data_IF_003321089929
#
_entry.id   IF_003321089929
#
_cell.length_a   1.000
_cell.length_b   1.000
_cell.length_c   1.000
_cell.angle_alpha   90.00
_cell.angle_beta   90.00
_cell.angle_gamma   90.00
#
_symmetry.space_group_name_H-M   'P 1'
#
loop_
_entity.id
_entity.type
_entity.pdbx_description
1 polymer ?
#
# COMPACT_ATOMS: atom_id res chain seq x y z
N UNK A 1 -6.94 -11.91 29.93
CA UNK A 1 -6.87 -10.83 30.37
C UNK A 1 -7.50 -10.00 28.86
N UNK A 2 -7.29 -10.07 27.94
CA UNK A 2 -7.86 -9.70 27.24
C UNK A 2 -9.49 -9.65 26.77
N UNK A 3 -9.85 -10.04 27.33
CA UNK A 3 -11.41 -10.71 27.47
C UNK A 3 -12.18 -9.40 28.86
N UNK A 4 -11.43 -9.66 29.44
CA UNK A 4 -11.79 -8.64 30.81
C UNK A 4 -11.65 -7.35 29.87
N UNK A 5 -10.55 -6.84 29.56
CA UNK A 5 -10.62 -5.53 28.74
C UNK A 5 -11.70 -5.03 28.31
N UNK A 6 -12.00 -6.03 26.83
CA UNK A 6 -13.30 -5.90 26.30
C UNK A 6 -14.53 -5.99 26.58
N UNK A 7 -14.72 -6.37 27.63
CA UNK A 7 -16.22 -6.80 28.73
C UNK A 7 -15.98 -5.27 29.35
N UNK A 8 -14.63 -4.77 29.62
CA UNK A 8 -14.83 -3.47 30.54
C UNK A 8 -15.00 -2.23 29.40
N UNK A 9 -14.64 -2.63 28.12
CA UNK A 9 -14.24 -1.23 27.40
C UNK A 9 -15.88 -1.51 26.28
N UNK A 10 -16.37 -2.16 25.93
CA UNK A 10 -17.16 -2.69 24.86
C UNK A 10 -18.51 -2.77 25.76
N UNK A 11 -19.35 -2.14 25.75
CA UNK A 11 -20.97 -2.29 26.35
C UNK A 11 -21.72 -3.19 25.63
N UNK A 12 -21.49 -3.00 24.52
CA UNK A 12 -22.50 -3.79 23.50
C UNK A 12 -22.23 -4.85 23.21
N UNK A 13 -20.65 -5.36 23.70
CA UNK A 13 -20.83 -6.95 24.12
C UNK A 13 -21.05 -7.05 24.82
N UNK A 14 -20.64 -6.51 26.28
CA UNK A 14 -21.11 -6.39 27.31
C UNK A 14 -22.61 -6.94 27.59
N UNK A 15 -23.36 -6.03 27.04
CA UNK A 15 -24.98 -6.37 26.87
C UNK A 15 -25.48 -7.54 25.93
N UNK A 16 -24.55 -7.86 24.97
CA UNK A 16 -24.97 -9.34 24.33
C UNK A 16 -24.77 -10.88 25.10
N UNK A 17 -23.41 -10.44 25.96
CA UNK A 17 -23.45 -11.93 26.51
C UNK A 17 -24.87 -11.90 27.76
N UNK A 18 -24.81 -10.46 28.44
CA UNK A 18 -26.19 -10.93 29.47
C UNK A 18 -27.39 -10.99 28.77
N UNK A 19 -27.68 -10.68 27.79
CA UNK A 19 -28.80 -11.04 27.34
C UNK A 19 -28.78 -12.65 26.28
N UNK A 20 -28.07 -13.33 26.39
CA UNK A 20 -27.25 -14.54 25.82
C UNK A 20 -27.86 -14.80 24.12
N UNK A 21 -27.11 -13.43 23.75
CA UNK A 21 -27.26 -13.05 22.45
C UNK A 21 -25.89 -13.90 21.78
N UNK A 22 -24.76 -13.40 22.71
CA UNK A 22 -23.60 -14.56 22.57
C UNK A 22 -23.23 -15.37 23.67
N UNK A 23 -23.59 -16.64 23.88
CA UNK A 23 -22.65 -17.95 24.35
C UNK A 23 -21.62 -17.59 25.41
N UNK A 24 -21.36 -18.24 25.98
CA UNK A 24 -20.41 -17.96 27.01
C UNK A 24 -19.06 -19.01 26.30
N UNK A 25 -19.35 -20.15 25.52
CA UNK A 25 -18.85 -20.82 24.77
C UNK A 25 -18.05 -20.13 23.53
N UNK A 26 -19.10 -19.48 22.49
CA UNK A 26 -18.68 -18.32 22.05
C UNK A 26 -17.42 -17.26 22.11
N UNK A 27 -17.82 -16.76 23.58
CA UNK A 27 -16.82 -15.56 23.95
C UNK A 27 -15.94 -16.17 24.08
N UNK A 28 -15.66 -17.51 24.42
CA UNK A 28 -14.08 -18.27 25.09
C UNK A 28 -13.28 -18.46 23.66
N UNK A 29 -14.01 -18.70 22.22
CA UNK A 29 -12.86 -18.94 21.45
C UNK A 29 -13.06 -17.93 20.57
N UNK A 30 -13.65 -16.47 20.96
CA UNK A 30 -13.79 -15.42 19.67
C UNK A 30 -11.95 -15.03 19.76
N UNK A 31 -11.56 -13.80 18.53
CA UNK A 31 -10.60 -13.50 18.90
C UNK A 31 -10.48 -11.50 19.39
N UNK A 32 -9.54 -11.63 19.87
CA UNK A 32 -9.68 -9.77 20.74
C UNK A 32 -10.29 -8.60 19.59
N UNK A 33 -10.27 -9.45 18.36
CA UNK A 33 -10.31 -7.92 17.57
C UNK A 33 -11.92 -8.33 16.81
N UNK A 34 -12.46 -9.50 17.05
CA UNK A 34 -14.19 -9.80 16.99
C UNK A 34 -14.67 -9.72 17.86
N UNK A 35 -13.96 -9.52 19.08
CA UNK A 35 -14.97 -8.45 20.06
C UNK A 35 -14.57 -7.38 20.79
N UNK A 36 -13.84 -6.34 19.77
CA UNK A 36 -13.41 -5.17 19.76
C UNK A 36 -15.06 -4.39 19.56
N UNK A 37 -15.46 -3.37 19.49
CA UNK A 37 -16.45 -2.34 18.88
C UNK A 37 -16.73 -2.07 17.54
N UNK A 38 -17.47 -1.87 16.93
CA UNK A 38 -18.15 -1.90 15.65
C UNK A 38 -17.16 -0.83 14.46
N UNK A 39 -16.79 0.11 15.42
CA UNK A 39 -16.27 1.19 15.13
C UNK A 39 -14.67 1.26 15.28
N UNK A 40 -14.35 0.25 15.83
CA UNK A 40 -12.88 -0.14 16.30
C UNK A 40 -12.74 -1.48 15.19
N UNK A 41 -13.64 -1.92 14.79
CA UNK A 41 -13.29 -2.89 13.78
C UNK A 41 -13.13 -1.98 12.31
N UNK A 42 -14.14 -1.29 11.78
CA UNK A 42 -14.23 -0.74 10.92
C UNK A 42 -13.04 0.36 10.53
N UNK A 43 -12.36 0.77 11.39
CA UNK A 43 -11.38 1.77 11.80
C UNK A 43 -9.80 1.06 11.26
N UNK A 44 -9.91 -0.32 11.96
CA UNK A 44 -8.78 -0.87 11.35
C UNK A 44 -8.92 -1.71 10.16
N UNK A 45 -10.42 -1.65 9.66
CA UNK A 45 -10.61 -2.56 8.22
C UNK A 45 -10.43 -1.46 7.05
N UNK A 46 -10.49 0.02 7.78
CA UNK A 46 -10.21 0.77 6.57
C UNK A 46 -8.16 0.91 6.79
N UNK A 47 -8.37 0.97 7.90
CA UNK A 47 -6.07 1.06 7.50
C UNK A 47 -5.46 -0.35 7.20
N UNK A 48 -6.34 -1.23 7.28
CA UNK A 48 -5.56 -2.27 6.81
C UNK A 48 -5.85 -2.08 4.87
N UNK A 49 -7.22 -1.94 4.65
CA UNK A 49 -7.52 -1.40 2.78
C UNK A 49 -6.23 -0.67 2.54
N UNK A 50 -6.04 0.75 3.15
CA UNK A 50 -5.51 1.66 3.01
C UNK A 50 -3.88 1.04 2.48
N UNK A 51 -3.18 0.26 3.75
CA UNK A 51 -2.42 -0.09 3.75
C UNK A 51 -1.87 -0.98 2.43
N UNK A 52 -2.82 -2.24 2.21
CA UNK A 52 -2.97 -3.29 1.10
C UNK A 52 -2.39 -2.00 -0.18
N UNK A 53 -3.94 -0.89 -0.12
CA UNK A 53 -3.47 0.06 -1.35
C UNK A 53 -2.32 0.68 -2.03
N UNK A 54 -1.49 0.91 -0.32
CA UNK A 54 -0.37 1.85 -0.78
C UNK A 54 0.83 0.66 -0.69
N UNK A 55 0.87 -0.34 -0.09
CA UNK A 55 2.02 -1.19 -0.66
C UNK A 55 1.92 -1.75 -2.48
N UNK A 56 0.61 -1.83 -3.11
CA UNK A 56 0.56 -2.00 -4.76
C UNK A 56 1.33 -0.93 -5.12
N UNK A 57 1.15 0.29 -4.86
CA UNK A 57 1.89 1.17 -5.55
C UNK A 57 3.15 0.84 -5.82
N UNK A 58 3.39 0.46 -6.61
CA UNK A 58 5.05 0.13 -7.81
C UNK A 58 5.67 1.84 -8.02
N UNK A 59 6.25 2.54 -7.67
CA UNK A 59 6.57 3.71 -7.39
C UNK A 59 7.71 3.22 -9.05
N UNK A 60 7.41 3.76 -10.25
CA UNK A 60 8.30 3.56 -11.03
C UNK A 60 9.64 4.45 -11.10
N UNK A 61 10.66 4.36 -10.31
CA UNK A 61 11.90 5.22 -10.16
C UNK A 61 11.92 6.51 -11.23
N UNK A 62 12.04 7.86 -11.06
CA UNK A 62 12.58 8.46 -11.83
C UNK A 62 11.93 10.06 -12.52
N UNK A 63 12.31 10.71 -12.91
CA UNK A 63 11.63 11.99 -13.34
C UNK A 63 10.73 11.61 -14.59
N UNK A 64 9.32 12.10 -14.66
CA UNK A 64 8.74 11.68 -16.07
C UNK A 64 8.81 12.26 -16.78
N UNK A 65 8.82 12.58 -17.97
CA UNK A 65 9.03 13.46 -19.50
C UNK A 65 8.63 13.29 -19.97
N UNK A 66 7.75 14.26 -20.90
CA UNK A 66 7.08 14.19 -22.20
C UNK A 66 8.48 14.17 -23.45
N UNK A 67 9.59 15.11 -22.86
CA UNK A 67 10.17 15.46 -24.01
C UNK A 67 11.22 14.58 -25.25
N UNK A 68 10.77 13.17 -24.67
CA UNK A 68 11.52 11.86 -25.20
C UNK A 68 10.61 11.22 -25.83
N UNK A 69 10.57 10.77 -27.19
CA UNK A 69 9.61 9.83 -28.28
C UNK A 69 10.14 8.58 -27.85
N UNK A 70 9.27 7.45 -27.94
CA UNK A 70 10.03 6.38 -27.61
C UNK A 70 9.48 5.64 -29.04
N UNK A 71 10.96 4.76 -29.84
CA UNK A 71 11.39 4.41 -31.00
C UNK A 71 10.21 3.15 -31.06
N UNK A 72 9.61 3.06 -30.21
CA UNK A 72 8.65 1.13 -30.19
C UNK A 72 7.34 2.03 -30.63
N UNK A 73 6.71 2.26 -29.63
CA UNK A 73 5.41 3.09 -29.49
C UNK A 73 5.10 4.26 -29.66
N UNK A 74 5.70 4.79 -30.47
CA UNK A 74 5.79 6.41 -30.58
C UNK A 74 4.95 7.64 -29.34
N UNK A 75 4.94 7.18 -28.50
CA UNK A 75 4.12 7.60 -27.68
C UNK A 75 5.45 8.88 -26.94
N UNK A 76 4.84 9.36 -26.10
CA UNK A 76 5.85 10.11 -25.39
C UNK A 76 6.52 10.12 -23.79
N UNK A 77 5.40 9.39 -23.54
CA UNK A 77 5.59 8.88 -21.70
C UNK A 77 6.76 8.33 -21.56
N UNK A 78 8.12 9.11 -20.84
CA UNK A 78 9.38 8.60 -20.61
C UNK A 78 9.58 8.94 -19.30
N UNK A 79 9.74 7.74 -18.51
CA UNK A 79 10.84 8.18 -17.65
C UNK A 79 12.24 8.06 -18.21
N UNK A 80 13.10 9.29 -17.89
CA UNK A 80 14.46 9.47 -17.30
C UNK A 80 15.35 9.53 -15.97
N UNK A 81 16.62 9.03 -16.29
CA UNK A 81 17.53 9.29 -14.84
C UNK A 81 18.98 9.66 -15.79
N UNK A 82 20.08 10.26 -14.94
CA UNK A 82 21.05 10.56 -15.33
C UNK A 82 21.77 10.31 -14.66
N UNK A 83 23.33 9.38 -14.92
CA UNK A 83 24.34 8.40 -14.02
C UNK A 83 25.13 8.80 -14.73
N UNK A 84 26.30 9.29 -14.02
CA UNK A 84 27.81 9.13 -14.64
C UNK A 84 28.39 7.98 -14.91
N UNK A 85 28.46 7.72 -15.53
CA UNK A 85 29.21 5.95 -15.98
C UNK A 85 30.33 5.85 -16.53
N UNK A 86 30.88 7.13 -16.78
CA UNK A 86 32.12 7.37 -17.92
C UNK A 86 32.99 8.04 -16.93
N UNK A 87 34.05 8.27 -17.26
CA UNK A 87 34.95 9.60 -16.85
C UNK A 87 34.48 10.61 -16.67
N UNK A 88 35.53 11.66 -15.60
CA UNK A 88 34.79 12.84 -14.97
C UNK A 88 35.06 13.70 -15.95
N UNK A 89 36.09 13.88 -17.50
CA UNK A 89 36.00 14.32 -18.37
C UNK A 89 34.65 14.30 -18.98
N UNK A 90 33.54 13.04 -19.25
CA UNK A 90 32.73 12.62 -20.35
C UNK A 90 31.61 13.32 -19.85
N UNK A 91 30.27 13.64 -20.66
CA UNK A 91 29.63 13.86 -20.14
C UNK A 91 28.16 12.85 -19.73
N UNK A 92 27.35 13.15 -18.65
CA UNK A 92 26.61 12.39 -18.06
C UNK A 92 25.86 11.44 -18.77
N UNK A 93 25.43 9.93 -18.75
CA UNK A 93 24.76 9.16 -19.33
C UNK A 93 23.25 9.36 -19.25
N UNK A 94 22.64 9.62 -20.22
CA UNK A 94 21.06 9.55 -19.82
C UNK A 94 20.08 8.00 -20.07
N UNK A 95 19.60 7.68 -19.16
CA UNK A 95 18.78 6.46 -19.12
C UNK A 95 17.36 6.72 -19.23
N UNK A 96 16.61 6.52 -20.41
CA UNK A 96 15.14 6.00 -20.64
C UNK A 96 14.53 4.99 -20.41
N UNK A 97 12.83 5.09 -19.98
CA UNK A 97 12.07 4.43 -19.95
C UNK A 97 11.21 4.67 -20.68
N UNK A 98 10.71 4.08 -21.54
CA UNK A 98 9.57 4.35 -21.72
C UNK A 98 8.05 3.42 -20.49
N UNK A 99 7.35 4.30 -20.39
CA UNK A 99 6.47 3.90 -18.97
C UNK A 99 5.13 2.83 -19.88
N UNK A 100 5.02 3.32 -21.54
CA UNK A 100 3.64 2.46 -22.30
C UNK A 100 4.68 0.93 -22.60
N UNK A 101 5.33 1.10 -22.86
CA UNK A 101 5.76 -0.48 -23.83
C UNK A 101 6.88 -1.27 -23.25
N UNK A 102 7.87 -0.23 -22.12
CA UNK A 102 8.80 -0.80 -21.47
C UNK A 102 10.11 -0.64 -22.27
N UNK A 103 10.03 -0.11 -23.52
CA UNK A 103 11.44 0.12 -23.99
C UNK A 103 12.46 0.97 -23.01
N UNK A 104 13.31 0.54 -23.49
CA UNK A 104 14.68 1.28 -22.43
C UNK A 104 15.89 1.28 -23.67
N UNK A 105 16.39 2.82 -23.33
CA UNK A 105 17.39 3.34 -23.67
C UNK A 105 18.27 4.03 -23.32
N UNK A 106 19.59 4.11 -23.96
CA UNK A 106 20.34 5.41 -23.25
C UNK A 106 21.45 6.33 -24.27
N UNK A 107 21.32 7.54 -24.04
CA UNK A 107 21.98 8.22 -25.06
C UNK A 107 23.18 9.62 -24.26
N UNK A 108 24.68 9.22 -24.96
CA UNK A 108 25.29 10.44 -24.25
C UNK A 108 25.74 11.42 -24.86
#
# INVERSE_FOLDING_TARGET
RSRIMNLKSNNMLRLNVLTGAVSASKLSKMTPEEMASVEMKALRDKFVKEGIEDSQLAVVEGTQTDLLKCGKCHKRNCTYNQLQTRSADEPMTTFVLCNECGHRWKFC
#
